data_IF_711581073736
#
_entry.id   IF_711581073736
#
_cell.length_a   1.000
_cell.length_b   1.000
_cell.length_c   1.000
_cell.angle_alpha   90.00
_cell.angle_beta   90.00
_cell.angle_gamma   90.00
#
_symmetry.space_group_name_H-M   'P 1'
#
loop_
_entity.id
_entity.type
_entity.pdbx_description
1 polymer ?
#
# COMPACT_ATOMS: atom_id res chain seq x y z
N UNK A 1 13.91 0.93 38.88
CA UNK A 1 12.57 0.26 37.83
C UNK A 1 11.99 -0.55 37.99
N UNK A 2 10.62 -0.62 38.26
CA UNK A 2 10.23 -2.26 38.18
C UNK A 2 10.09 -2.78 37.38
N UNK A 3 9.68 -3.96 37.77
CA UNK A 3 9.64 -5.50 36.94
C UNK A 3 8.55 -4.83 36.08
N UNK A 4 7.29 -4.97 35.90
CA UNK A 4 6.21 -4.45 35.54
C UNK A 4 6.55 -3.60 34.33
N UNK A 5 7.53 -2.54 34.73
CA UNK A 5 7.89 -1.17 33.86
C UNK A 5 9.04 -1.86 32.47
N UNK A 6 9.84 -2.59 33.21
CA UNK A 6 10.77 -3.23 32.28
C UNK A 6 9.79 -4.23 31.13
N UNK A 7 8.99 -5.29 31.49
CA UNK A 7 8.41 -5.75 30.39
C UNK A 7 7.50 -5.10 29.58
N UNK A 8 6.58 -3.74 30.35
CA UNK A 8 5.64 -3.04 29.09
C UNK A 8 7.05 -2.25 28.14
N UNK A 9 8.15 -1.79 28.41
CA UNK A 9 8.84 -1.16 27.61
C UNK A 9 9.34 -2.04 26.52
N UNK A 10 10.03 -3.73 26.81
CA UNK A 10 10.31 -4.65 26.32
C UNK A 10 8.86 -4.62 25.51
N UNK A 11 7.44 -5.15 25.12
CA UNK A 11 6.92 -5.30 24.47
C UNK A 11 6.83 -4.10 23.31
N UNK A 12 6.53 -2.81 24.29
CA UNK A 12 6.57 -1.47 22.91
C UNK A 12 8.05 -2.06 22.30
N UNK A 13 9.25 -1.99 23.13
CA UNK A 13 10.50 -2.34 21.55
C UNK A 13 10.11 -3.31 20.04
N UNK A 14 9.18 -4.49 21.13
CA UNK A 14 9.08 -5.70 19.81
C UNK A 14 8.05 -5.06 18.77
N UNK A 15 6.55 -4.24 19.54
CA UNK A 15 5.98 -3.50 18.82
C UNK A 15 6.73 -3.18 17.42
N UNK A 16 7.30 -2.15 17.92
CA UNK A 16 8.23 -0.99 16.96
C UNK A 16 9.05 -2.45 15.97
N UNK A 17 9.22 -3.16 16.02
CA UNK A 17 10.13 -4.01 14.70
C UNK A 17 9.24 -4.82 14.31
N UNK A 18 7.49 -4.69 14.17
CA UNK A 18 6.71 -5.45 13.79
C UNK A 18 6.27 -4.96 12.38
N UNK A 19 6.57 -5.62 11.07
CA UNK A 19 6.59 -4.88 10.10
C UNK A 19 5.50 -5.76 8.58
N UNK A 20 4.84 -5.65 7.99
CA UNK A 20 4.64 -6.24 6.57
C UNK A 20 4.53 -5.78 5.55
N UNK A 21 5.34 -6.33 4.63
CA UNK A 21 5.29 -5.64 2.98
C UNK A 21 4.83 -6.44 2.35
N UNK A 22 3.48 -5.81 1.23
CA UNK A 22 3.04 -6.65 0.34
C UNK A 22 3.45 -6.24 -1.00
N UNK A 23 3.65 -7.38 -1.70
CA UNK A 23 4.54 -7.03 -3.07
C UNK A 23 4.19 -8.14 -4.26
N UNK A 24 4.41 -7.65 -5.52
CA UNK A 24 3.87 -8.90 -6.41
C UNK A 24 5.19 -9.30 -6.97
N UNK A 25 4.92 -9.67 -7.92
CA UNK A 25 6.07 -10.98 -8.50
C UNK A 25 5.88 -10.35 -10.19
N UNK A 26 4.51 -10.32 -10.54
CA UNK A 26 4.04 -9.98 -11.65
C UNK A 26 3.39 -8.87 -11.95
N UNK A 27 3.64 -8.05 -13.30
CA UNK A 27 2.63 -7.23 -13.32
C UNK A 27 0.87 -7.48 -13.61
N UNK A 28 0.65 -6.25 -12.93
CA UNK A 28 -1.24 -6.84 -13.71
C UNK A 28 -1.82 -5.64 -14.06
N UNK A 29 -2.58 -5.41 -14.85
CA UNK A 29 -3.49 -4.42 -15.70
C UNK A 29 -4.65 -4.34 -15.47
N UNK A 30 -4.78 -2.90 -15.26
CA UNK A 30 -6.33 -2.39 -14.81
C UNK A 30 -6.87 -1.47 -15.92
N UNK A 31 -7.94 -2.38 -16.07
CA UNK A 31 -8.99 -2.02 -17.80
C UNK A 31 -9.44 -1.12 -16.78
N UNK A 32 -9.75 0.20 -17.77
CA UNK A 32 -10.98 1.10 -18.05
C UNK A 32 -11.88 0.57 -18.89
N UNK A 33 -13.08 0.41 -17.88
CA UNK A 33 -14.27 -0.18 -18.43
C UNK A 33 -15.07 0.40 -19.15
N UNK A 34 -15.54 0.74 -20.42
CA UNK A 34 -16.63 1.28 -20.95
C UNK A 34 -16.22 3.14 -21.02
N UNK A 35 -16.87 3.75 -21.73
CA UNK A 35 -16.89 5.06 -22.56
C UNK A 35 -16.63 6.30 -21.32
N UNK A 36 -17.26 6.34 -20.12
CA UNK A 36 -17.43 7.25 -19.09
C UNK A 36 -17.07 6.26 -17.69
N UNK A 37 -16.31 4.84 -17.58
CA UNK A 37 -15.98 4.31 -16.33
C UNK A 37 -14.75 5.31 -16.17
N UNK A 38 -14.46 5.81 -14.44
CA UNK A 38 -13.05 5.87 -14.12
C UNK A 38 -12.55 4.47 -13.79
N UNK A 39 -11.69 4.37 -14.15
CA UNK A 39 -10.82 3.22 -12.84
C UNK A 39 -10.53 3.76 -11.50
N UNK A 40 -10.85 2.96 -10.32
CA UNK A 40 -11.06 2.48 -8.93
C UNK A 40 -10.89 1.46 -8.03
N UNK A 41 -9.70 1.16 -8.28
CA UNK A 41 -9.75 -0.19 -7.74
C UNK A 41 -8.26 -0.62 -6.54
N UNK A 42 -8.63 -0.99 -5.53
CA UNK A 42 -7.33 -1.48 -4.85
C UNK A 42 -6.43 -2.30 -5.66
N UNK A 43 -4.80 -2.29 -5.61
CA UNK A 43 -3.80 -2.67 -5.92
C UNK A 43 -3.66 -3.94 -5.40
N UNK A 44 -3.39 -5.09 -6.34
CA UNK A 44 -3.71 -6.42 -5.90
C UNK A 44 -2.07 -7.00 -5.74
N UNK A 45 -1.79 -7.37 -4.51
CA UNK A 45 -0.76 -7.90 -4.04
C UNK A 45 -0.70 -9.17 -3.31
N UNK A 46 -0.17 -10.35 -4.09
CA UNK A 46 -0.09 -11.79 -4.38
C UNK A 46 1.11 -12.11 -3.05
N UNK A 47 1.93 -11.64 -2.62
CA UNK A 47 3.09 -11.66 -1.90
C UNK A 47 2.87 -11.03 -0.84
N UNK A 48 3.50 -11.57 0.69
CA UNK A 48 3.86 -10.64 1.85
C UNK A 48 5.32 -10.91 2.57
N UNK A 49 6.11 -10.04 2.97
CA UNK A 49 7.18 -10.42 3.42
C UNK A 49 7.40 -9.12 4.80
N UNK A 50 8.28 -9.34 5.98
CA UNK A 50 8.56 -9.26 6.74
C UNK A 50 8.11 -10.01 8.24
N UNK A 51 8.34 -8.86 9.65
CA UNK A 51 8.12 -9.81 10.58
C UNK A 51 6.29 -9.24 11.17
N UNK A 52 5.37 -9.30 10.81
CA UNK A 52 4.35 -9.41 11.09
C UNK A 52 4.03 -9.88 12.21
N UNK A 53 4.36 -11.02 13.00
CA UNK A 53 3.79 -11.48 14.11
C UNK A 53 2.28 -11.86 14.34
N UNK A 54 1.69 -11.78 15.33
CA UNK A 54 0.25 -11.46 15.63
C UNK A 54 -0.55 -10.09 15.30
N UNK A 55 0.82 -8.77 14.80
CA UNK A 55 0.04 -7.60 15.12
C UNK A 55 -0.60 -7.28 13.82
N UNK A 56 -0.05 -7.92 12.55
CA UNK A 56 -0.99 -8.01 11.12
C UNK A 56 -0.90 -9.25 10.77
N UNK A 57 -1.44 -9.33 9.53
CA UNK A 57 -1.72 -10.17 8.54
C UNK A 57 -2.15 -9.37 6.91
N UNK A 58 -1.67 -10.44 6.26
CA UNK A 58 -2.35 -9.92 4.85
C UNK A 58 -4.00 -10.45 4.92
N UNK A 59 -4.74 -9.65 4.59
CA UNK A 59 -6.03 -10.15 4.49
C UNK A 59 -7.18 -9.17 2.90
N UNK A 60 -7.29 -10.39 1.88
CA UNK A 60 -8.01 -9.12 0.87
C UNK A 60 -6.53 -9.08 0.03
N UNK A 61 -6.85 -7.77 -0.58
CA UNK A 61 -5.65 -6.68 -0.91
C UNK A 61 -4.99 -5.90 -0.23
N UNK A 62 -4.85 -6.48 1.22
CA UNK A 62 -4.54 -5.27 2.04
C UNK A 62 -3.79 -5.85 3.25
N UNK A 63 -3.43 -5.06 4.49
CA UNK A 63 -2.98 -5.30 5.41
C UNK A 63 -4.02 -4.80 6.43
N UNK A 64 -3.67 -5.99 7.13
CA UNK A 64 -5.35 -5.82 8.17
C UNK A 64 -4.28 -5.56 9.94
N UNK A 65 -4.81 -4.93 10.61
CA UNK A 65 -4.28 -4.62 11.65
C UNK A 65 -5.19 -5.48 13.11
N UNK A 66 -4.31 -6.05 13.50
CA UNK A 66 -4.25 -7.17 14.83
C UNK A 66 -4.31 -6.63 16.17
N UNK A 67 -4.66 -6.92 17.58
CA UNK A 67 -5.32 -6.07 18.60
C UNK A 67 -3.88 -5.51 19.19
N UNK A 68 -4.15 -4.64 19.75
CA UNK A 68 -3.21 -3.74 20.54
C UNK A 68 -2.39 -2.96 19.78
N UNK A 69 -2.79 -3.07 18.91
CA UNK A 69 -1.89 -2.17 17.73
C UNK A 69 -2.39 -0.71 17.79
N UNK A 70 -1.69 0.64 17.90
CA UNK A 70 -2.65 1.63 17.83
C UNK A 70 -2.36 2.97 17.16
N UNK A 71 -0.84 2.78 16.54
CA UNK A 71 -0.11 3.77 15.30
C UNK A 71 1.05 2.98 14.60
N UNK A 72 0.53 3.48 13.51
CA UNK A 72 1.52 2.74 12.28
C UNK A 72 1.88 3.75 11.12
N UNK A 73 3.12 3.31 11.26
CA UNK A 73 3.55 4.12 9.73
C UNK A 73 2.98 3.37 8.22
N UNK A 74 2.89 3.69 7.51
CA UNK A 74 2.34 3.09 5.94
C UNK A 74 3.22 4.22 4.83
N UNK A 75 4.04 3.32 4.42
CA UNK A 75 4.66 3.69 2.79
C UNK A 75 4.60 2.68 1.67
N UNK A 76 4.57 3.61 0.77
CA UNK A 76 3.65 2.96 -0.73
C UNK A 76 4.38 3.38 -1.51
N UNK A 77 4.83 2.29 -2.57
CA UNK A 77 5.03 2.70 -3.94
C UNK A 77 4.55 2.22 -4.97
N UNK A 78 4.42 2.97 -5.96
CA UNK A 78 4.17 2.09 -6.84
C UNK A 78 4.72 2.16 -8.26
N UNK A 79 5.25 1.40 -9.01
CA UNK A 79 5.67 1.66 -10.61
C UNK A 79 4.59 1.20 -11.52
N UNK A 80 3.99 2.43 -12.50
CA UNK A 80 3.03 2.70 -13.15
C UNK A 80 3.06 3.08 -14.49
N UNK A 81 3.02 2.68 -15.66
CA UNK A 81 3.05 2.18 -16.97
C UNK A 81 1.52 2.50 -17.80
N UNK A 82 1.20 3.40 -18.38
CA UNK A 82 -0.05 3.27 -19.34
C UNK A 82 0.38 1.84 -20.38
N UNK A 83 -1.24 1.58 -20.71
CA UNK A 83 -0.43 0.58 -21.72
C UNK A 83 -1.02 0.56 -22.96
N UNK A 84 -1.45 2.18 -23.17
CA UNK A 84 -0.88 2.42 -24.87
C UNK A 84 0.13 3.86 -24.82
N UNK A 85 0.78 3.98 -25.56
CA UNK A 85 1.81 4.91 -25.95
C UNK A 85 1.06 6.84 -26.21
N UNK A 86 -0.14 6.50 -26.71
CA UNK A 86 -0.80 7.70 -27.13
C UNK A 86 -1.68 7.77 -26.04
N UNK A 87 -1.92 7.07 -25.10
CA UNK A 87 -2.71 7.61 -23.99
C UNK A 87 -2.60 9.04 -22.84
N UNK A 88 -3.26 9.45 -22.44
CA UNK A 88 -2.83 10.22 -20.80
C UNK A 88 -4.01 10.52 -19.79
N UNK A 89 -3.81 10.68 -18.89
CA UNK A 89 -4.23 10.69 -17.57
C UNK A 89 -3.90 10.88 -16.53
N UNK A 90 -4.50 11.81 -15.51
CA UNK A 90 -4.62 11.96 -14.27
C UNK A 90 -4.62 10.66 -13.55
N UNK A 91 -3.34 9.99 -12.57
CA UNK A 91 -3.29 9.24 -11.84
C UNK A 91 -3.51 9.16 -10.48
N UNK A 92 -4.21 8.81 -9.85
CA UNK A 92 -4.40 8.61 -8.19
C UNK A 92 -3.60 7.19 -7.88
N UNK A 93 -3.01 7.86 -6.73
CA UNK A 93 -2.30 6.63 -5.90
C UNK A 93 -2.79 6.95 -4.56
N UNK A 94 -3.41 6.36 -4.00
CA UNK A 94 -4.00 6.38 -2.63
C UNK A 94 -3.96 5.35 -1.41
N UNK A 95 -3.27 5.84 0.02
CA UNK A 95 -3.65 4.93 0.89
C UNK A 95 -4.61 5.02 1.42
N UNK A 96 -5.36 4.14 1.88
CA UNK A 96 -6.77 4.05 2.15
C UNK A 96 -6.60 2.93 3.73
N UNK A 97 -7.55 3.58 4.76
CA UNK A 97 -8.02 2.99 5.65
C UNK A 97 -9.53 2.60 5.63
N UNK A 98 -10.10 1.34 5.62
CA UNK A 98 -11.32 0.91 5.76
C UNK A 98 -12.25 1.44 4.18
N UNK A 99 -11.29 1.69 3.32
CA UNK A 99 -11.88 2.57 1.86
C UNK A 99 -11.87 3.98 2.18
N UNK A 100 -11.48 4.39 3.17
CA UNK A 100 -11.40 5.66 3.20
C UNK A 100 -9.77 6.33 3.37
N UNK A 101 -10.12 7.31 2.03
CA UNK A 101 -8.38 8.18 1.56
C UNK A 101 -7.43 8.87 2.56
N UNK A 102 -6.12 8.61 3.05
CA UNK A 102 -5.64 9.06 3.88
C UNK A 102 -4.42 9.80 3.56
N UNK A 103 -4.01 9.46 2.36
CA UNK A 103 -2.60 10.17 1.80
C UNK A 103 -2.87 9.44 0.52
N UNK A 104 -2.87 10.94 -0.59
CA UNK A 104 -2.97 10.32 -2.39
C UNK A 104 -1.80 11.06 -2.97
N UNK A 105 -1.44 10.43 -3.79
CA UNK A 105 -0.12 11.13 -4.87
C UNK A 105 -1.16 11.26 -6.51
N UNK A 106 -1.11 12.58 -6.78
CA UNK A 106 -1.82 12.73 -8.04
C UNK A 106 -0.91 13.18 -9.01
N UNK A 107 -1.19 12.64 -10.19
CA UNK A 107 0.06 12.64 -11.41
C UNK A 107 -0.72 13.07 -12.42
N UNK A 108 -0.63 13.67 -13.41
CA UNK A 108 -1.07 13.70 -14.46
C UNK A 108 -0.17 13.58 -15.72
N UNK A 109 -0.36 11.79 -16.50
CA UNK A 109 0.65 10.89 -16.98
C UNK A 109 0.41 11.38 -18.42
N UNK A 110 1.48 11.63 -19.19
CA UNK A 110 1.25 12.00 -20.83
C UNK A 110 2.42 11.06 -21.63
N UNK A 111 1.76 10.03 -22.27
CA UNK A 111 3.27 8.87 -23.05
C UNK A 111 2.73 7.69 -21.55
N UNK A 112 4.19 6.99 -22.29
CA UNK A 112 3.77 5.46 -21.38
C UNK A 112 4.32 5.15 -20.52
N UNK A 113 5.47 6.30 -19.95
CA UNK A 113 6.13 6.11 -18.93
C UNK A 113 7.50 4.29 -18.80
N UNK A 114 7.44 4.11 -17.79
CA UNK A 114 6.89 4.13 -16.39
C UNK A 114 7.62 4.96 -15.68
N UNK A 115 6.51 4.96 -14.71
CA UNK A 115 6.92 6.49 -13.22
C UNK A 115 6.97 5.43 -12.37
N UNK A 116 7.53 6.42 -11.12
CA UNK A 116 7.45 5.06 -10.03
C UNK A 116 6.73 6.63 -8.65
N UNK A 117 5.81 6.38 -8.24
CA UNK A 117 5.08 7.16 -7.22
C UNK A 117 5.36 6.43 -5.63
N UNK A 118 5.66 7.59 -4.93
CA UNK A 118 5.98 6.92 -3.73
C UNK A 118 5.00 8.05 -2.83
N UNK A 119 4.14 7.25 -1.69
CA UNK A 119 3.54 7.88 -0.94
C UNK A 119 3.30 7.09 0.73
N UNK A 120 3.11 7.81 1.36
CA UNK A 120 3.22 7.66 3.02
C UNK A 120 2.64 8.48 3.32
N UNK A 121 2.02 7.87 5.38
CA UNK A 121 1.42 8.38 6.27
C UNK A 121 2.00 7.56 7.49
N UNK A 122 2.30 9.30 7.98
CA UNK A 122 3.05 8.37 9.69
C UNK A 122 2.28 8.84 10.28
N UNK A 123 2.48 8.10 11.54
CA UNK A 123 1.79 8.23 12.99
C UNK A 123 0.52 7.67 12.50
N UNK A 124 -0.23 7.11 11.85
CA UNK A 124 -1.54 6.84 11.71
C UNK A 124 -2.54 6.17 12.79
N UNK A 125 -3.21 6.89 13.42
CA UNK A 125 -4.09 6.06 14.78
C UNK A 125 -4.64 4.86 13.85
N UNK A 126 -4.55 3.35 14.73
CA UNK A 126 -5.74 2.56 13.88
C UNK A 126 -5.98 1.52 15.24
N UNK A 127 -6.98 0.95 14.86
CA UNK A 127 -7.66 -0.06 15.89
C UNK A 127 -7.71 -1.51 15.20
N UNK A 128 -7.88 -2.27 16.19
CA UNK A 128 -8.23 -4.03 15.95
C UNK A 128 -9.07 -3.92 14.27
N UNK A 129 -9.07 -4.54 13.21
CA UNK A 129 -9.77 -4.84 12.64
C UNK A 129 -9.40 -3.55 11.31
N UNK A 130 -8.85 -2.90 11.58
CA UNK A 130 -8.73 -2.00 10.64
C UNK A 130 -7.99 -2.43 9.25
N UNK A 131 -8.31 -2.13 7.96
CA UNK A 131 -7.80 -2.40 6.78
C UNK A 131 -6.46 -1.12 6.26
N UNK A 132 -5.73 -1.65 5.67
CA UNK A 132 -5.10 -0.41 5.11
C UNK A 132 -4.64 -1.17 3.40
N UNK A 133 -5.09 -0.35 2.64
CA UNK A 133 -5.02 -0.88 1.05
C UNK A 133 -4.38 0.51 0.56
N UNK A 134 -3.98 0.11 -0.99
CA UNK A 134 -3.07 0.99 -1.86
C UNK A 134 -4.34 1.10 -2.84
N UNK A 135 -4.65 1.98 -2.92
CA UNK A 135 -5.75 2.15 -4.10
C UNK A 135 -4.99 2.86 -5.34
N UNK A 136 -5.08 2.18 -6.65
CA UNK A 136 -5.27 3.02 -8.24
C UNK A 136 -6.38 3.90 -8.69
N UNK A 137 -6.25 4.80 -9.00
CA UNK A 137 -7.65 5.88 -10.04
C UNK A 137 -6.98 6.11 -11.04
N UNK A 138 -7.90 6.12 -11.95
CA UNK A 138 -7.27 6.80 -13.43
C UNK A 138 -8.92 6.91 -14.32
N UNK A 139 -8.67 7.78 -15.42
CA UNK A 139 -9.21 8.30 -16.01
C UNK A 139 -9.30 8.30 -17.61
N UNK A 140 -9.81 7.13 -18.46
CA UNK A 140 -9.58 7.16 -19.91
C UNK A 140 -8.49 6.46 -20.48
N UNK A 141 -7.91 5.64 -19.68
CA UNK A 141 -6.64 5.04 -19.74
C UNK A 141 -6.49 3.56 -18.94
N UNK A 142 -6.00 2.35 -19.81
CA UNK A 142 -5.97 1.22 -19.01
C UNK A 142 -4.36 1.54 -18.50
N UNK A 143 -4.52 0.75 -16.98
CA UNK A 143 -2.66 1.30 -16.24
C UNK A 143 -2.37 -0.28 -16.50
N UNK A 144 -0.98 0.07 -16.54
CA UNK A 144 -0.04 -1.27 -15.87
C UNK A 144 0.26 -1.20 -14.50
N UNK A 145 0.46 -1.74 -13.35
CA UNK A 145 1.36 -1.71 -12.29
C UNK A 145 2.33 -2.50 -12.33
N UNK A 146 3.55 -2.06 -12.40
CA UNK A 146 4.45 -3.21 -12.81
C UNK A 146 5.43 -3.35 -11.55
N UNK A 147 6.20 -4.72 -11.31
CA UNK A 147 6.92 -5.27 -10.01
C UNK A 147 8.08 -4.48 -9.96
N UNK A 148 8.77 -4.42 -11.58
CA UNK A 148 9.67 -4.19 -11.58
C UNK A 148 10.97 -5.85 -11.04
N UNK A 149 10.29 -6.85 -11.50
CA UNK A 149 10.93 -7.46 -11.54
C UNK A 149 11.41 -8.43 -10.20
N UNK A 150 11.51 -9.72 -9.62
CA UNK A 150 11.15 -10.75 -8.50
C UNK A 150 12.34 -10.30 -7.85
N UNK A 151 13.17 -9.02 -7.57
CA UNK A 151 14.25 -8.43 -6.58
C UNK A 151 13.95 -7.50 -6.14
N UNK A 152 13.55 -6.23 -7.53
CA UNK A 152 13.41 -4.96 -6.92
C UNK A 152 11.77 -4.90 -6.29
N UNK A 153 10.87 -5.14 -6.33
CA UNK A 153 9.80 -4.92 -5.57
C UNK A 153 9.16 -3.45 -5.27
N UNK A 154 9.27 -3.49 -6.77
CA UNK A 154 9.01 -1.84 -6.67
C UNK A 154 7.48 -1.08 -7.15
N UNK A 155 6.48 -1.77 -6.86
CA UNK A 155 5.34 -1.71 -6.17
C UNK A 155 5.06 -2.64 -5.09
N UNK A 156 4.90 -1.82 -3.93
CA UNK A 156 4.63 -2.43 -2.72
C UNK A 156 3.73 -1.26 -1.42
N UNK A 157 3.34 -2.44 -0.82
CA UNK A 157 3.04 -1.39 0.26
C UNK A 157 3.46 -1.93 2.08
N UNK A 158 3.85 -1.32 2.68
CA UNK A 158 4.59 -1.48 3.66
C UNK A 158 4.16 -0.73 5.24
N UNK A 159 3.55 -1.55 5.98
CA UNK A 159 2.90 -1.06 7.35
C UNK A 159 3.99 -1.81 8.49
N UNK A 160 4.18 -0.73 8.74
CA UNK A 160 5.12 -0.70 9.83
C UNK A 160 4.92 -0.49 11.67
N UNK A 161 4.46 -1.04 12.62
CA UNK A 161 4.11 -0.87 13.99
C UNK A 161 4.70 0.05 14.08
N UNK A 162 4.13 1.47 15.39
CA UNK A 162 4.81 2.43 16.08
C UNK A 162 4.65 2.20 17.58
N UNK A 163 3.45 1.44 17.83
CA UNK A 163 3.42 1.56 19.21
C UNK A 163 2.17 0.22 19.13
#
# INVERSE_FOLDING_TARGET
>A
MSEPKILEIEKRIDKMKTNMTLYNKNSHTYNHTGSNANLEEPIVFDYSSGNPGNLLSKQNLGIKIGAEVHHINVKANALIRLALSNQSTDIYVTIRKNGEKLSEGNFFQSGQGPWTYHIYSEYLEVQENDLIELWLAGSNADINVLDGGENLRQTQLTVEVVD
#
